data_IF_665563585889
#
_entry.id   IF_665563585889
#
_cell.length_a   1.000
_cell.length_b   1.000
_cell.length_c   1.000
_cell.angle_alpha   90.00
_cell.angle_beta   90.00
_cell.angle_gamma   90.00
#
_symmetry.space_group_name_H-M   'P 1'
#
loop_
_entity.id
_entity.type
_entity.pdbx_description
1 polymer ?
#
# COMPACT_ATOMS: atom_id res chain seq x y z
N UNK A 1 -2.26 15.42 6.26
CA UNK A 1 -1.87 13.99 5.96
C UNK A 1 -0.90 13.42 5.81
N UNK A 2 -0.38 12.15 6.34
CA UNK A 2 0.62 11.60 5.97
C UNK A 2 0.13 10.06 4.62
N UNK A 3 1.50 10.34 3.86
CA UNK A 3 1.21 9.42 2.73
C UNK A 3 2.15 8.28 2.85
N UNK A 4 2.22 7.11 2.74
CA UNK A 4 2.89 6.20 2.63
C UNK A 4 2.69 5.02 1.33
N UNK A 5 3.65 4.13 1.40
CA UNK A 5 3.41 3.09 0.01
C UNK A 5 3.68 1.72 0.56
N UNK A 6 2.86 0.67 0.50
CA UNK A 6 2.91 -0.93 1.03
C UNK A 6 2.74 -1.44 -0.52
N UNK A 7 3.98 -2.28 -0.55
CA UNK A 7 3.90 -3.76 -1.88
C UNK A 7 4.39 -4.26 -1.40
N UNK A 8 3.57 -5.63 -2.30
CA UNK A 8 4.80 -7.00 -2.21
C UNK A 8 5.56 -7.07 -2.99
N UNK A 9 5.90 -6.16 -3.87
CA UNK A 9 7.04 -5.55 -4.66
C UNK A 9 8.95 -5.53 -4.01
N UNK A 10 9.21 -5.13 -4.67
CA UNK A 10 10.64 -4.64 -4.17
C UNK A 10 10.71 -3.38 -4.08
N UNK A 11 11.11 -3.45 -2.17
CA UNK A 11 10.94 -2.36 -1.51
C UNK A 11 11.64 -1.15 -2.38
N UNK A 12 13.07 -1.46 -3.19
CA UNK A 12 13.85 -0.59 -4.27
C UNK A 12 13.05 0.49 -4.91
N UNK A 13 11.73 -0.37 -5.62
CA UNK A 13 11.42 0.17 -6.12
C UNK A 13 10.07 1.56 -5.33
N UNK A 14 9.39 1.19 -4.45
CA UNK A 14 8.43 1.79 -3.59
C UNK A 14 9.65 2.75 -2.80
N UNK A 15 10.88 2.93 -2.41
CA UNK A 15 11.75 4.00 -2.29
C UNK A 15 11.96 5.26 -3.73
N UNK A 16 11.79 4.23 -4.80
CA UNK A 16 12.02 5.47 -5.78
C UNK A 16 10.77 6.25 -6.25
N UNK A 17 9.52 5.57 -5.79
CA UNK A 17 8.00 6.18 -5.76
C UNK A 17 8.31 7.40 -4.79
N UNK A 18 8.62 7.07 -3.68
CA UNK A 18 8.00 7.80 -2.58
C UNK A 18 9.53 8.96 -2.97
N UNK A 19 10.46 8.84 -3.52
CA UNK A 19 11.40 9.91 -3.50
C UNK A 19 10.90 11.15 -4.67
N UNK A 20 10.27 10.31 -5.50
CA UNK A 20 9.87 11.54 -6.71
C UNK A 20 8.65 12.21 -6.59
N UNK A 21 7.63 11.56 -5.80
CA UNK A 21 6.94 11.92 -5.55
C UNK A 21 5.93 12.94 -4.18
N UNK A 22 7.41 12.28 -3.03
CA UNK A 22 7.22 13.09 -1.71
C UNK A 22 6.45 12.20 -0.79
N UNK A 23 6.06 10.76 -1.08
CA UNK A 23 6.04 10.12 0.07
C UNK A 23 6.55 10.20 1.05
N UNK A 24 5.89 9.83 2.39
CA UNK A 24 6.35 9.91 3.97
C UNK A 24 7.27 8.73 4.27
N UNK A 25 6.67 7.72 3.66
CA UNK A 25 7.72 6.28 4.09
C UNK A 25 7.09 5.28 2.89
N UNK A 26 8.02 4.15 3.21
CA UNK A 26 7.41 2.89 2.15
C UNK A 26 8.02 1.87 2.98
N UNK A 27 7.18 0.66 2.77
CA UNK A 27 7.41 -0.57 2.82
C UNK A 27 7.49 -1.95 1.94
N UNK A 28 8.19 -2.53 1.79
CA UNK A 28 8.04 -3.28 0.30
C UNK A 28 8.78 -4.87 0.88
N UNK A 29 8.79 -6.01 -0.07
CA UNK A 29 9.37 -6.98 -0.32
C UNK A 29 11.26 -6.70 -0.31
N UNK A 30 11.86 -7.40 0.32
CA UNK A 30 13.20 -7.56 0.32
C UNK A 30 13.91 -8.51 -0.84
N UNK A 31 14.37 -7.82 -2.21
CA UNK A 31 14.87 -8.75 -3.70
C UNK A 31 16.57 -7.94 -3.37
N UNK A 32 17.00 -9.06 -3.93
CA UNK A 32 18.76 -9.10 -3.72
C UNK A 32 19.10 -8.43 -4.42
N UNK A 33 20.22 -7.36 -4.56
CA UNK A 33 20.66 -6.79 -5.62
C UNK A 33 22.35 -6.72 -5.76
N UNK A 34 23.19 -7.47 -6.69
CA UNK A 34 24.66 -7.46 -6.71
C UNK A 34 24.67 -6.63 -7.85
N UNK A 35 25.88 -5.93 -7.71
CA UNK A 35 26.45 -4.89 -8.76
C UNK A 35 25.16 -4.30 -9.43
N UNK A 36 24.40 -3.72 -8.69
CA UNK A 36 23.31 -2.78 -8.89
C UNK A 36 22.12 -3.12 -9.82
N UNK A 37 22.31 -4.69 -9.74
CA UNK A 37 21.23 -5.55 -10.32
C UNK A 37 20.38 -6.42 -9.49
N UNK A 38 19.12 -6.34 -9.72
CA UNK A 38 18.28 -7.36 -9.42
C UNK A 38 18.55 -9.06 -10.06
N UNK A 39 19.05 -9.82 -8.94
CA UNK A 39 19.22 -10.88 -9.29
C UNK A 39 18.10 -11.96 -9.80
N UNK A 40 16.99 -11.61 -9.13
CA UNK A 40 15.61 -12.37 -9.02
C UNK A 40 15.05 -12.92 -7.87
N UNK A 41 16.57 -12.84 -7.05
CA UNK A 41 16.19 -13.49 -5.91
C UNK A 41 15.69 -12.63 -4.35
N UNK A 42 14.06 -12.91 -3.67
CA UNK A 42 13.38 -12.48 -3.20
C UNK A 42 14.28 -12.90 -1.69
N UNK A 43 14.83 -12.29 -0.81
CA UNK A 43 15.21 -12.47 0.28
C UNK A 43 14.44 -12.76 1.81
N UNK A 44 13.56 -11.81 1.33
CA UNK A 44 12.26 -11.71 2.57
C UNK A 44 11.17 -11.03 1.94
N UNK A 45 10.00 -11.64 2.09
CA UNK A 45 8.50 -11.37 0.98
C UNK A 45 7.66 -11.39 2.16
N UNK A 46 6.88 -10.00 1.85
CA UNK A 46 5.34 -9.45 2.13
C UNK A 46 4.86 -9.68 1.78
N UNK A 47 3.73 -10.76 1.95
CA UNK A 47 3.01 -11.11 1.44
C UNK A 47 1.09 -10.18 2.17
N UNK A 48 0.23 -10.65 1.89
CA UNK A 48 -0.91 -9.55 1.97
C UNK A 48 -0.90 -9.18 3.39
N UNK A 49 -1.35 -10.69 3.98
CA UNK A 49 -1.47 -10.04 5.45
C UNK A 49 0.04 -9.41 5.80
N UNK A 50 0.74 -9.68 5.87
CA UNK A 50 1.96 -8.82 6.20
C UNK A 50 2.08 -7.27 5.90
N UNK A 51 1.28 -7.00 4.75
CA UNK A 51 1.26 -5.43 5.00
C UNK A 51 0.62 -4.86 6.12
N UNK A 52 -0.59 -5.49 6.75
CA UNK A 52 -0.88 -4.90 8.27
C UNK A 52 0.52 -4.61 9.47
N UNK A 53 0.96 -5.87 9.01
CA UNK A 53 2.29 -5.56 10.17
C UNK A 53 2.85 -4.05 9.81
N UNK A 54 3.42 -3.59 8.43
CA UNK A 54 3.83 -2.93 7.81
C UNK A 54 3.11 -1.80 8.15
N UNK A 55 1.95 -1.87 7.92
CA UNK A 55 0.98 -0.17 8.49
C UNK A 55 0.49 -0.10 9.99
N UNK A 56 0.74 -1.20 11.10
CA UNK A 56 1.43 -1.25 12.43
C UNK A 56 2.58 -0.59 12.74
N UNK A 57 3.89 -0.81 12.18
CA UNK A 57 4.96 -0.35 12.61
C UNK A 57 4.79 0.90 12.47
N UNK A 58 4.36 1.48 11.36
CA UNK A 58 4.36 2.72 10.55
C UNK A 58 2.77 3.65 11.82
N UNK A 59 2.41 3.21 12.00
CA UNK A 59 1.28 3.60 13.02
C UNK A 59 1.75 4.08 14.58
N UNK A 60 2.31 2.87 14.91
CA UNK A 60 2.87 2.88 16.09
C UNK A 60 4.03 4.10 16.17
N UNK A 61 4.72 3.79 15.36
CA UNK A 61 6.01 5.01 15.11
C UNK A 61 5.57 6.52 15.26
N UNK A 62 4.02 6.29 14.70
CA UNK A 62 3.99 7.71 14.61
C UNK A 62 2.56 8.22 15.07
N UNK A 63 2.36 7.06 16.25
CA UNK A 63 0.95 7.20 17.27
C UNK A 63 -0.03 7.34 16.50
N UNK A 64 -0.41 7.07 15.18
CA UNK A 64 -1.63 6.92 14.52
C UNK A 64 -2.23 6.19 14.77
N UNK A 65 -4.13 5.97 15.19
CA UNK A 65 -4.75 4.89 15.20
C UNK A 65 -5.03 4.26 13.57
N UNK A 66 -4.91 2.94 13.80
CA UNK A 66 -5.26 2.27 12.06
C UNK A 66 -6.92 3.11 11.78
N UNK A 67 -7.47 2.77 12.21
CA UNK A 67 -9.20 3.19 12.19
C UNK A 67 -9.31 4.62 11.58
N UNK A 68 -8.28 5.89 11.73
CA UNK A 68 -8.15 7.01 11.13
C UNK A 68 -6.93 6.52 9.73
N UNK A 69 -6.71 5.57 9.02
CA UNK A 69 -6.02 5.39 8.04
C UNK A 69 -7.35 4.90 7.23
N UNK A 70 -6.84 4.95 5.96
CA UNK A 70 -7.25 5.15 4.41
C UNK A 70 -6.53 4.51 3.65
N UNK A 71 -6.88 3.04 3.19
CA UNK A 71 -6.06 2.42 2.55
C UNK A 71 -7.08 2.35 0.88
N UNK A 72 -5.98 2.40 0.03
CA UNK A 72 -6.23 2.41 -1.33
C UNK A 72 -5.57 1.11 -2.20
N UNK A 73 -5.97 0.52 -2.89
CA UNK A 73 -5.42 -0.64 -3.76
C UNK A 73 -6.19 -0.92 -4.78
N UNK A 74 -5.82 -2.03 -5.89
CA UNK A 74 -6.37 -2.91 -6.50
C UNK A 74 -6.90 -4.08 -6.76
N UNK A 75 -5.54 -4.53 -5.80
CA UNK A 75 -5.04 -5.91 -5.96
C UNK A 75 -5.73 -6.84 -4.88
N UNK A 76 -5.82 -8.18 -4.69
CA UNK A 76 -6.64 -9.18 -4.13
C UNK A 76 -5.30 -9.03 -2.60
N UNK A 77 -4.50 -8.57 -2.81
CA UNK A 77 -3.22 -8.31 -1.66
C UNK A 77 -3.45 -7.47 -0.99
N UNK A 78 -4.42 -6.34 -1.08
CA UNK A 78 -4.73 -5.10 -0.12
C UNK A 78 -6.60 -5.95 0.38
N UNK A 79 -6.75 -6.88 0.19
CA UNK A 79 -8.47 -6.90 1.22
C UNK A 79 -7.78 -7.04 2.36
N UNK A 80 -6.61 -7.86 3.02
CA UNK A 80 -6.74 -7.73 4.02
C UNK A 80 -6.35 -6.39 5.09
N UNK A 81 -5.39 -5.12 4.43
CA UNK A 81 -5.94 -4.08 4.85
C UNK A 81 -6.91 -3.21 4.64
N UNK A 82 -7.80 -3.43 3.51
CA UNK A 82 -9.13 -2.59 3.58
C UNK A 82 -9.80 -3.20 4.55
N UNK A 83 -9.74 -4.21 5.38
CA UNK A 83 -10.78 -4.46 6.69
C UNK A 83 -9.84 -3.77 7.71
N UNK A 84 -8.40 -3.10 7.76
CA UNK A 84 -7.86 -3.32 9.06
C UNK A 84 -8.28 -1.85 9.08
N UNK A 85 -7.83 -0.80 7.67
CA UNK A 85 -8.22 0.47 7.99
C UNK A 85 -9.48 1.08 8.10
N UNK A 86 -9.66 2.20 8.81
CA UNK A 86 -11.02 2.68 8.98
C UNK A 86 -11.94 3.12 7.81
N UNK A 87 -11.48 3.37 6.72
CA UNK A 87 -11.81 3.38 5.39
C UNK A 87 -10.56 2.89 4.00
N UNK A 88 -11.37 1.87 3.27
CA UNK A 88 -11.04 1.31 1.89
C UNK A 88 -11.34 1.99 1.12
N UNK A 89 -10.44 1.93 -0.19
CA UNK A 89 -11.26 2.39 -1.91
C UNK A 89 -10.21 1.38 -2.87
N UNK A 90 -11.40 0.59 -3.41
CA UNK A 90 -10.51 -0.16 -4.49
C UNK A 90 -10.90 0.51 -6.00
N UNK A 91 -9.49 0.83 -6.39
CA UNK A 91 -9.08 1.81 -7.79
C UNK A 91 -8.89 0.74 -9.25
N UNK A 92 -9.87 0.78 -9.92
CA UNK A 92 -9.63 0.31 -11.24
C UNK A 92 -9.47 -1.73 -10.90
N UNK A 93 -10.56 -2.04 -10.07
CA UNK A 93 -10.26 -3.41 -9.48
C UNK A 93 -11.12 -4.31 -9.95
N UNK A 94 -10.59 -5.82 -9.83
CA UNK A 94 -11.68 -6.97 -10.30
C UNK A 94 -12.80 -6.89 -9.07
N UNK A 95 -13.90 -7.60 -9.56
CA UNK A 95 -15.07 -8.05 -8.33
C UNK A 95 -14.84 -8.42 -7.02
N UNK A 96 -14.19 -8.87 -7.26
CA UNK A 96 -13.60 -9.82 -5.67
C UNK A 96 -13.07 -8.50 -4.88
N UNK A 97 -12.07 -7.78 -5.71
CA UNK A 97 -11.60 -6.59 -4.59
C UNK A 97 -12.31 -5.69 -4.32
N UNK A 98 -13.61 -4.97 -5.34
CA UNK A 98 -14.40 -4.02 -5.40
C UNK A 98 -15.31 -4.40 -3.69
N UNK A 99 -15.91 -5.71 -3.70
CA UNK A 99 -16.68 -6.10 -2.83
C UNK A 99 -16.30 -6.54 -1.52
N UNK A 100 -15.10 -5.64 -1.35
CA UNK A 100 -14.33 -6.03 0.02
C UNK A 100 -13.90 -4.76 0.40
N UNK A 101 -13.92 -3.66 -0.29
CA UNK A 101 -13.81 -2.35 -0.09
C UNK A 101 -14.65 -1.20 0.32
N UNK A 102 -15.02 -0.45 1.11
CA UNK A 102 -16.21 0.65 1.28
C UNK A 102 -16.39 0.93 -0.21
N UNK A 103 -15.35 1.79 -0.76
CA UNK A 103 -15.69 2.10 -2.17
C UNK A 103 -15.00 1.46 -2.94
N UNK A 104 -15.96 1.92 -4.28
CA UNK A 104 -14.69 1.42 -5.24
C UNK A 104 -14.89 2.28 -6.73
N UNK A 105 -13.65 2.63 -7.30
CA UNK A 105 -13.93 3.65 -8.11
C UNK A 105 -12.74 3.64 -9.69
N UNK A 106 -13.63 3.51 -10.88
CA UNK A 106 -13.04 3.18 -11.97
C UNK A 106 -12.65 4.64 -12.43
N UNK A 107 -11.03 4.89 -12.53
CA UNK A 107 -11.00 6.05 -12.74
C UNK A 107 -9.48 6.15 -13.65
N UNK A 108 -9.18 7.09 -14.60
CA UNK A 108 -8.06 7.74 -15.16
C UNK A 108 -7.04 8.22 -14.09
N UNK A 109 -7.69 9.04 -13.18
CA UNK A 109 -7.09 10.17 -12.15
C UNK A 109 -7.58 9.80 -11.21
N UNK A 110 -6.21 9.18 -10.18
CA UNK A 110 -6.14 9.75 -8.51
C UNK A 110 -7.02 10.70 -7.86
N UNK A 111 -7.34 11.58 -8.42
CA UNK A 111 -7.81 12.92 -7.36
C UNK A 111 -8.89 12.56 -7.73
N UNK A 112 -9.70 11.73 -8.27
CA UNK A 112 -11.43 11.65 -8.03
C UNK A 112 -11.60 10.90 -6.67
N UNK A 113 -10.50 9.97 -6.13
CA UNK A 113 -10.53 9.64 -4.61
C UNK A 113 -11.07 10.61 -3.73
N UNK A 114 -10.30 11.47 -3.60
CA UNK A 114 -10.06 12.60 -2.77
C UNK A 114 -11.53 13.26 -1.91
N UNK A 115 -12.64 12.59 -2.43
CA UNK A 115 -13.88 12.51 -2.48
C UNK A 115 -14.30 11.76 -0.77
N UNK A 116 -13.45 10.59 -0.87
CA UNK A 116 -13.15 9.86 0.02
C UNK A 116 -12.77 9.59 1.51
N UNK A 117 -11.37 10.68 1.08
CA UNK A 117 -10.89 10.76 2.24
C UNK A 117 -10.89 11.74 3.48
N UNK A 118 -11.61 12.85 2.65
CA UNK A 118 -12.10 13.83 3.10
C UNK A 118 -12.98 13.90 4.41
#
# INVERSE_FOLDING_TARGET
MKCIVITVGPKQVAKVVCDIWGFDDYYGSDYEVVHEEFTGTIVNYIGAEEKIQCLKDYCEKNVINPEECVAVGDGSTDIPMFRYCGKSIAINSSSKVRENAMYAVDTEDLRDILKYIT
#
